data_IF_774277628755
#
_entry.id   IF_774277628755
#
_cell.length_a   1.000
_cell.length_b   1.000
_cell.length_c   1.000
_cell.angle_alpha   90.00
_cell.angle_beta   90.00
_cell.angle_gamma   90.00
#
_symmetry.space_group_name_H-M   'P 1'
#
loop_
_entity.id
_entity.type
_entity.pdbx_description
1 polymer ?
#
# COMPACT_ATOMS: atom_id res chain seq x y z
N UNK A 1 11.07 21.09 -17.37
CA UNK A 1 9.70 21.22 -17.85
C UNK A 1 9.89 19.52 -18.29
N UNK A 2 8.81 18.85 -18.22
CA UNK A 2 9.27 17.51 -18.81
C UNK A 2 8.48 17.16 -19.41
N UNK A 3 9.45 16.48 -20.69
CA UNK A 3 9.15 15.87 -22.05
C UNK A 3 8.13 14.86 -22.18
N UNK A 4 6.89 15.26 -21.98
CA UNK A 4 5.68 14.07 -22.70
C UNK A 4 5.22 15.26 -23.75
N UNK A 5 4.83 13.95 -24.66
CA UNK A 5 4.78 14.41 -25.89
C UNK A 5 2.82 14.38 -25.78
N UNK A 6 2.21 15.07 -27.02
CA UNK A 6 1.20 15.28 -26.86
C UNK A 6 0.02 14.58 -26.88
N UNK A 7 0.36 12.92 -27.71
CA UNK A 7 -0.25 11.91 -27.31
C UNK A 7 -0.23 10.90 -26.06
N UNK A 8 1.13 11.62 -25.61
CA UNK A 8 1.10 10.82 -24.09
C UNK A 8 0.21 12.01 -23.12
N UNK A 9 0.27 13.09 -22.90
CA UNK A 9 -0.93 13.84 -22.29
C UNK A 9 -2.35 13.80 -22.58
N UNK A 10 -2.59 12.67 -23.44
CA UNK A 10 -3.61 12.27 -23.42
C UNK A 10 -4.00 11.05 -23.53
N UNK A 11 -3.40 10.22 -23.46
CA UNK A 11 -3.47 9.30 -22.38
C UNK A 11 -3.23 9.14 -20.90
N UNK A 12 -2.47 9.89 -20.22
CA UNK A 12 -2.29 10.88 -18.63
C UNK A 12 -4.03 11.36 -18.48
N UNK A 13 -4.40 11.77 -19.54
CA UNK A 13 -5.83 13.05 -19.14
C UNK A 13 -6.89 11.75 -19.00
N UNK A 14 -6.82 10.97 -20.01
CA UNK A 14 -7.14 9.60 -19.81
C UNK A 14 -8.11 9.25 -18.85
N UNK A 15 -6.93 8.22 -18.33
CA UNK A 15 -6.56 7.78 -17.18
C UNK A 15 -7.14 8.40 -15.66
N UNK A 16 -6.72 9.36 -16.10
CA UNK A 16 -6.43 10.18 -14.57
C UNK A 16 -8.20 11.57 -14.39
N UNK A 17 -9.07 11.11 -15.30
CA UNK A 17 -10.57 11.53 -15.39
C UNK A 17 -9.82 13.34 -15.53
N UNK A 18 -9.20 13.60 -16.06
CA UNK A 18 -8.85 15.73 -16.55
C UNK A 18 -9.47 16.06 -17.61
N UNK A 19 -11.01 15.66 -18.21
CA UNK A 19 -11.36 16.39 -19.15
C UNK A 19 -12.14 17.18 -18.55
N UNK A 20 -12.75 17.12 -17.08
CA UNK A 20 -13.90 17.90 -16.55
C UNK A 20 -13.21 19.11 -15.31
N UNK A 21 -11.95 18.52 -15.56
CA UNK A 21 -11.11 19.76 -14.43
C UNK A 21 -10.68 18.79 -13.32
N UNK A 22 -11.20 17.72 -13.02
CA UNK A 22 -10.59 17.01 -12.43
C UNK A 22 -9.48 16.31 -12.16
N UNK A 23 -8.87 15.30 -11.33
CA UNK A 23 -7.75 14.23 -11.20
C UNK A 23 -8.41 13.65 -10.16
N UNK A 24 -8.16 12.40 -10.96
CA UNK A 24 -9.32 11.30 -10.74
C UNK A 24 -10.52 11.60 -9.26
N UNK A 25 -10.60 11.28 -8.25
CA UNK A 25 -11.40 11.19 -7.25
C UNK A 25 -10.95 12.68 -6.17
N UNK A 26 -9.93 13.26 -6.35
CA UNK A 26 -9.39 13.78 -5.33
C UNK A 26 -10.25 15.44 -4.94
N UNK A 27 -10.16 15.66 -3.81
CA UNK A 27 -10.53 17.14 -3.16
C UNK A 27 -9.51 18.13 -3.65
N UNK A 28 -9.58 19.27 -3.68
CA UNK A 28 -8.43 20.25 -3.72
C UNK A 28 -7.35 20.20 -2.71
N UNK A 29 -7.79 19.88 -1.19
CA UNK A 29 -7.25 19.61 -0.34
C UNK A 29 -6.52 17.99 -0.15
N UNK A 30 -6.68 17.17 -0.74
CA UNK A 30 -6.25 15.92 -1.19
C UNK A 30 -5.36 15.82 -2.31
N UNK A 31 -5.67 16.90 -3.08
CA UNK A 31 -4.73 16.64 -4.35
C UNK A 31 -3.51 17.62 -3.71
N UNK A 32 -4.23 18.55 -3.15
CA UNK A 32 -2.60 19.44 -2.60
C UNK A 32 -1.67 18.69 -1.64
N UNK A 33 -2.36 17.63 -0.84
CA UNK A 33 -1.52 17.11 0.32
C UNK A 33 -0.86 15.59 -0.61
N UNK A 34 -1.11 15.09 -1.71
CA UNK A 34 -0.51 13.97 -2.62
C UNK A 34 0.23 14.74 -2.90
N UNK A 35 0.58 15.78 -3.57
CA UNK A 35 2.01 16.27 -4.21
C UNK A 35 2.57 16.72 -3.46
N UNK A 36 2.23 17.39 -2.22
CA UNK A 36 3.31 18.11 -1.11
C UNK A 36 3.94 16.85 -0.62
N UNK A 37 3.31 15.21 -0.51
CA UNK A 37 3.87 14.50 0.27
C UNK A 37 4.79 13.33 -0.86
N UNK A 38 4.51 13.66 -1.70
CA UNK A 38 5.16 12.89 -3.23
C UNK A 38 6.89 13.81 -3.57
N UNK A 39 6.34 14.98 -3.63
CA UNK A 39 7.26 16.02 -4.03
C UNK A 39 7.75 16.93 -3.26
N UNK A 40 6.93 17.08 -1.98
CA UNK A 40 7.55 18.37 -1.08
C UNK A 40 7.17 19.79 -2.03
N UNK A 41 6.90 20.19 -2.94
CA UNK A 41 6.24 21.05 -3.56
C UNK A 41 4.65 21.34 -3.51
N UNK A 42 4.10 22.80 -2.97
CA UNK A 42 2.96 23.22 -2.90
C UNK A 42 2.38 23.63 -4.40
N UNK A 43 1.32 22.78 -4.71
CA UNK A 43 0.59 23.02 -6.14
C UNK A 43 -0.47 23.86 -6.91
N UNK A 44 -0.39 24.60 -5.34
CA UNK A 44 -1.19 26.17 -5.69
C UNK A 44 -0.43 27.06 -5.17
N UNK A 45 0.70 27.60 -5.49
CA UNK A 45 1.89 28.44 -6.05
C UNK A 45 0.91 28.97 -7.21
N UNK A 46 1.34 30.30 -6.94
CA UNK A 46 0.85 31.21 -8.24
C UNK A 46 1.44 30.71 -9.55
N UNK A 47 2.99 30.24 -9.47
CA UNK A 47 3.34 29.77 -10.63
C UNK A 47 2.71 28.17 -11.27
N UNK A 48 1.36 27.69 -10.77
CA UNK A 48 0.87 26.77 -11.57
C UNK A 48 -0.21 27.21 -11.78
N UNK A 49 -0.77 28.34 -11.84
CA UNK A 49 -2.25 28.69 -11.55
C UNK A 49 -2.24 30.02 -12.98
N UNK A 50 -1.44 30.06 -13.83
CA UNK A 50 -1.68 30.86 -14.92
C UNK A 50 -2.55 30.95 -16.01
N UNK A 51 -2.85 29.59 -15.68
CA UNK A 51 -4.13 28.92 -17.02
C UNK A 51 -5.27 28.36 -16.47
N UNK A 52 -5.49 28.66 -15.32
CA UNK A 52 -6.63 28.39 -14.06
C UNK A 52 -6.15 27.71 -13.00
N UNK A 53 -7.34 27.39 -11.94
CA UNK A 53 -7.27 26.94 -10.47
C UNK A 53 -7.32 25.44 -10.71
N UNK A 54 -8.05 24.46 -12.03
CA UNK A 54 -8.92 23.65 -11.79
C UNK A 54 -8.04 22.76 -11.46
N UNK A 55 -7.41 21.35 -10.51
CA UNK A 55 -6.75 20.16 -10.36
C UNK A 55 -6.11 19.90 -11.77
N UNK A 56 -6.93 19.89 -12.51
CA UNK A 56 -5.75 18.97 -14.38
C UNK A 56 -5.48 20.51 -14.65
N UNK A 57 -5.82 21.90 -14.41
CA UNK A 57 -5.02 22.80 -14.93
C UNK A 57 -3.47 22.75 -14.34
N UNK A 58 -3.65 22.95 -12.97
CA UNK A 58 -2.68 23.12 -11.83
C UNK A 58 -1.76 21.82 -12.54
N UNK A 59 -2.43 20.95 -12.66
CA UNK A 59 -1.20 19.43 -12.81
C UNK A 59 -0.95 19.09 -14.69
N UNK A 60 -1.82 19.92 -15.35
CA UNK A 60 -0.70 20.67 -16.47
C UNK A 60 0.32 21.41 -16.50
N UNK A 61 -0.39 22.22 -15.68
CA UNK A 61 0.99 23.31 -15.53
C UNK A 61 1.94 22.58 -14.69
N UNK A 62 2.11 22.03 -13.92
CA UNK A 62 2.95 20.83 -13.08
C UNK A 62 3.79 20.24 -14.42
N UNK A 63 3.53 19.90 -14.89
CA UNK A 63 3.78 19.24 -16.40
C UNK A 63 5.10 19.90 -16.88
N UNK A 64 4.81 21.22 -17.32
CA UNK A 64 5.10 22.29 -17.87
C UNK A 64 6.49 22.85 -17.44
N UNK A 65 6.55 22.68 -15.85
CA UNK A 65 7.17 23.89 -15.23
C UNK A 65 8.17 22.63 -14.45
N UNK A 66 7.98 21.36 -14.17
CA UNK A 66 8.64 20.73 -12.88
C UNK A 66 9.67 20.27 -14.23
N UNK A 67 10.64 19.18 -13.73
CA UNK A 67 11.83 18.10 -14.53
C UNK A 67 11.04 17.03 -14.36
N UNK A 68 11.68 16.38 -15.72
CA UNK A 68 10.64 14.75 -15.87
C UNK A 68 10.85 14.14 -14.75
N UNK A 69 11.75 13.95 -13.93
CA UNK A 69 12.15 13.50 -12.54
C UNK A 69 11.20 13.60 -11.44
N UNK A 70 10.66 14.71 -11.62
CA UNK A 70 9.43 15.13 -10.64
C UNK A 70 8.37 14.63 -11.23
N UNK A 71 8.00 14.86 -12.00
CA UNK A 71 6.71 14.29 -12.58
C UNK A 71 6.62 13.05 -13.19
N UNK A 72 7.68 12.45 -13.33
CA UNK A 72 7.65 11.21 -13.65
C UNK A 72 7.11 10.25 -12.32
N UNK A 73 7.69 10.74 -11.09
CA UNK A 73 7.29 10.27 -9.49
C UNK A 73 6.04 10.54 -9.04
N UNK A 74 5.50 12.12 -9.84
CA UNK A 74 4.13 11.86 -9.38
C UNK A 74 3.03 11.34 -9.98
N UNK A 75 3.56 11.60 -11.38
CA UNK A 75 2.57 10.06 -12.72
C UNK A 75 3.17 8.78 -12.21
N UNK A 76 4.05 8.21 -11.51
CA UNK A 76 3.75 6.61 -11.19
C UNK A 76 3.15 6.74 -9.54
N UNK A 77 2.87 7.58 -8.78
CA UNK A 77 2.22 8.00 -7.72
C UNK A 77 0.53 8.05 -8.07
N UNK A 78 0.56 8.69 -9.08
CA UNK A 78 -1.02 8.97 -9.19
C UNK A 78 -1.85 7.51 -9.97
N UNK A 79 -0.71 6.68 -11.21
CA UNK A 79 -1.36 5.46 -11.19
C UNK A 79 -1.66 4.34 -10.34
N UNK A 80 -0.64 4.30 -9.24
CA UNK A 80 -0.75 3.28 -8.42
C UNK A 80 -2.18 3.81 -7.61
N UNK A 81 -2.19 5.00 -7.19
CA UNK A 81 -2.99 5.65 -6.58
C UNK A 81 -5.03 5.22 -7.27
N UNK A 82 -4.38 5.41 -8.50
CA UNK A 82 -5.88 4.69 -9.88
C UNK A 82 -6.35 2.99 -9.32
N UNK A 83 -4.74 2.54 -9.84
CA UNK A 83 -4.93 0.88 -9.33
C UNK A 83 -5.40 0.79 -8.01
N UNK A 84 -5.26 1.05 -6.93
CA UNK A 84 -5.81 1.11 -5.19
C UNK A 84 -7.22 1.38 -5.47
N UNK A 85 -7.52 2.40 -5.83
CA UNK A 85 -8.93 3.02 -5.82
C UNK A 85 -10.44 1.68 -6.31
N UNK A 86 -9.43 1.83 -7.94
CA UNK A 86 -10.18 -0.07 -8.72
C UNK A 86 -10.60 -0.72 -7.73
N UNK A 87 -9.88 -1.53 -7.20
CA UNK A 87 -9.21 -2.58 -6.22
C UNK A 87 -10.49 -1.96 -5.14
N UNK A 88 -10.28 -0.78 -4.26
CA UNK A 88 -11.30 -0.57 -3.20
C UNK A 88 -12.34 -0.72 -3.58
N UNK A 89 -12.84 0.26 -4.47
CA UNK A 89 -13.96 0.04 -5.04
C UNK A 89 -14.92 -1.00 -5.46
N UNK A 90 -13.94 -2.34 -5.66
CA UNK A 90 -14.42 -3.65 -6.27
C UNK A 90 -15.16 -3.57 -7.87
N UNK A 91 -13.97 -2.43 -8.50
CA UNK A 91 -13.99 -2.17 -9.81
C UNK A 91 -12.98 -2.90 -10.39
N UNK A 92 -13.66 -3.79 -11.67
CA UNK A 92 -12.57 -4.62 -12.11
C UNK A 92 -12.11 -3.83 -13.29
N UNK A 93 -10.65 -3.75 -13.55
CA UNK A 93 -9.98 -3.51 -13.93
C UNK A 93 -10.43 -3.74 -15.89
N UNK A 94 -10.88 -3.07 -16.93
CA UNK A 94 -11.09 -3.62 -17.72
C UNK A 94 -9.73 -3.69 -18.53
N UNK A 95 -9.74 -4.64 -19.90
CA UNK A 95 -8.48 -5.30 -20.45
C UNK A 95 -7.49 -3.59 -21.28
N UNK A 96 -8.82 -3.01 -21.67
CA UNK A 96 -8.50 -1.32 -22.32
C UNK A 96 -8.15 -0.73 -21.04
N UNK A 97 -8.31 -0.52 -20.35
CA UNK A 97 -8.06 0.40 -18.76
C UNK A 97 -6.43 -0.10 -18.50
N UNK A 98 -6.35 -1.56 -18.27
CA UNK A 98 -5.11 -2.12 -17.77
C UNK A 98 -4.11 -1.71 -19.15
N UNK A 99 -4.43 -1.88 -20.33
CA UNK A 99 -3.09 -1.41 -21.47
C UNK A 99 -2.64 -0.03 -21.50
N UNK A 100 -4.04 1.00 -21.32
CA UNK A 100 -3.59 2.56 -21.01
C UNK A 100 -2.75 3.00 -19.60
N UNK A 101 -2.94 2.16 -18.89
CA UNK A 101 -2.27 2.16 -17.67
C UNK A 101 -0.81 2.02 -17.71
N UNK A 102 -0.52 0.76 -18.37
CA UNK A 102 0.40 0.50 -18.64
C UNK A 102 1.27 1.28 -19.69
N UNK A 103 0.50 1.60 -20.59
CA UNK A 103 1.10 2.88 -21.05
C UNK A 103 1.67 4.38 -20.71
N UNK A 104 1.04 4.38 -19.86
CA UNK A 104 0.97 5.76 -18.65
C UNK A 104 2.25 5.29 -17.55
N UNK A 105 2.27 4.12 -17.66
CA UNK A 105 3.79 3.74 -16.93
C UNK A 105 4.54 3.38 -17.67
N UNK A 106 4.57 3.61 -18.44
CA UNK A 106 5.88 3.30 -19.79
C UNK A 106 6.53 4.98 -19.79
N UNK A 107 4.93 5.85 -19.58
CA UNK A 107 5.74 7.31 -19.40
C UNK A 107 6.53 7.86 -18.45
N UNK A 108 6.25 7.60 -17.31
CA UNK A 108 6.62 8.29 -16.17
C UNK A 108 7.99 7.37 -15.95
N UNK A 109 8.20 5.72 -16.22
CA UNK A 109 9.71 5.06 -16.25
C UNK A 109 10.82 5.82 -17.02
N UNK A 110 10.08 6.31 -18.36
CA UNK A 110 11.24 7.24 -19.09
C UNK A 110 11.70 8.41 -18.66
N UNK A 111 10.32 9.11 -18.38
CA UNK A 111 10.65 10.48 -17.25
C UNK A 111 11.92 10.06 -16.08
N UNK A 112 11.77 8.89 -15.07
CA UNK A 112 12.33 8.70 -14.43
C UNK A 112 13.88 8.01 -14.60
N UNK A 113 13.80 7.96 -16.16
CA UNK A 113 15.37 7.31 -16.75
C UNK A 113 15.47 6.26 -16.19
N UNK A 114 14.76 4.75 -16.27
CA UNK A 114 14.50 3.79 -16.33
C UNK A 114 14.64 3.30 -17.63
N UNK A 115 15.57 2.41 -17.62
CA UNK A 115 15.86 1.83 -18.87
C UNK A 115 14.89 0.63 -18.59
N UNK A 116 15.07 -0.28 -19.91
CA UNK A 116 14.41 -1.40 -20.32
C UNK A 116 14.43 -2.46 -19.66
N UNK A 117 16.21 -2.72 -19.35
CA UNK A 117 16.54 -3.68 -18.88
C UNK A 117 16.63 -4.17 -17.24
N UNK A 118 16.53 -2.34 -16.08
CA UNK A 118 15.50 -2.85 -15.35
C UNK A 118 14.35 -2.89 -14.57
N UNK A 119 13.34 -3.46 -15.65
CA UNK A 119 12.09 -3.62 -15.67
C UNK A 119 11.65 -5.42 -14.58
N UNK A 120 13.17 -5.90 -14.31
CA UNK A 120 13.54 -7.14 -13.71
C UNK A 120 13.14 -7.50 -12.23
N UNK A 121 13.32 -6.02 -11.43
CA UNK A 121 13.86 -5.63 -9.80
C UNK A 121 12.88 -4.74 -8.96
N UNK A 122 11.43 -5.01 -9.44
CA UNK A 122 10.27 -4.60 -8.37
C UNK A 122 8.89 -5.61 -8.91
N UNK A 123 8.36 -6.00 -7.83
CA UNK A 123 7.08 -6.58 -7.86
C UNK A 123 6.09 -5.38 -8.38
N UNK A 124 5.57 -5.39 -9.72
CA UNK A 124 5.07 -4.24 -10.34
C UNK A 124 3.97 -4.59 -10.66
N UNK A 125 2.78 -5.07 -9.83
CA UNK A 125 1.42 -4.94 -10.27
C UNK A 125 0.78 -5.63 -9.11
N UNK A 126 -0.19 -5.32 -8.45
CA UNK A 126 -1.23 -5.96 -7.67
C UNK A 126 -1.73 -7.25 -7.49
N UNK A 127 -1.56 -7.64 -9.28
CA UNK A 127 -1.58 -9.30 -9.59
C UNK A 127 -0.33 -10.03 -9.58
N UNK A 128 0.79 -9.28 -10.00
CA UNK A 128 2.05 -10.21 -9.55
C UNK A 128 1.89 -10.41 -7.90
N UNK A 129 1.86 -9.74 -7.16
CA UNK A 129 1.40 -10.09 -5.44
C UNK A 129 0.28 -10.75 -5.45
N UNK A 130 -0.97 -11.08 -5.74
CA UNK A 130 -2.11 -11.78 -5.75
C UNK A 130 -1.78 -13.28 -6.25
N UNK A 131 -1.12 -13.22 -7.34
CA UNK A 131 -0.76 -14.66 -8.05
C UNK A 131 0.77 -15.31 -7.65
N UNK A 132 1.36 -14.46 -6.37
CA UNK A 132 2.52 -15.21 -5.61
C UNK A 132 1.89 -16.56 -5.33
N UNK A 133 2.42 -17.55 -5.54
CA UNK A 133 2.30 -18.34 -5.01
C UNK A 133 3.02 -18.87 -3.65
N UNK A 134 2.77 -18.94 -2.36
CA UNK A 134 3.20 -19.20 -1.23
C UNK A 134 3.28 -20.78 -1.42
N UNK A 135 3.86 -21.61 -0.84
CA UNK A 135 3.99 -22.96 -0.62
C UNK A 135 3.38 -22.79 1.27
N UNK A 136 2.88 -24.06 1.40
CA UNK A 136 2.70 -24.42 3.13
C UNK A 136 3.08 -23.47 4.06
N UNK A 137 2.07 -22.78 4.57
CA UNK A 137 2.94 -21.90 5.87
C UNK A 137 2.99 -22.70 7.09
N UNK A 138 4.35 -22.10 7.45
CA UNK A 138 5.11 -22.94 8.39
C UNK A 138 5.24 -21.49 9.33
N UNK A 139 5.07 -21.52 10.31
CA UNK A 139 4.99 -20.75 10.96
C UNK A 139 6.28 -20.85 12.33
N UNK A 140 6.93 -22.49 12.49
CA UNK A 140 7.94 -22.76 13.00
C UNK A 140 9.01 -22.21 13.08
N UNK A 141 9.27 -21.97 11.76
CA UNK A 141 10.41 -21.00 11.26
C UNK A 141 10.89 -19.77 12.10
N UNK A 142 9.46 -18.83 12.52
CA UNK A 142 9.76 -17.56 12.81
C UNK A 142 10.31 -17.57 14.46
N UNK A 143 10.72 -18.78 15.09
CA UNK A 143 11.37 -18.79 16.69
C UNK A 143 10.64 -17.96 17.38
N UNK A 144 9.04 -17.90 17.61
CA UNK A 144 8.13 -17.44 17.66
C UNK A 144 7.66 -18.31 19.16
N UNK A 145 7.41 -18.02 19.99
CA UNK A 145 6.87 -18.78 21.66
C UNK A 145 5.89 -19.79 20.88
N UNK A 146 6.32 -21.07 21.21
CA UNK A 146 5.45 -22.35 20.80
C UNK A 146 3.94 -22.32 20.98
N UNK A 147 3.29 -22.01 22.37
CA UNK A 147 2.15 -21.49 22.40
C UNK A 147 1.35 -20.82 21.69
N UNK A 148 1.96 -19.16 21.60
CA UNK A 148 1.70 -18.47 20.42
C UNK A 148 1.06 -19.18 18.93
N UNK A 149 2.71 -19.70 18.76
CA UNK A 149 2.69 -20.83 17.48
C UNK A 149 1.31 -21.25 17.23
N UNK A 150 1.01 -22.50 18.55
CA UNK A 150 -0.16 -23.14 18.22
C UNK A 150 -1.32 -21.94 18.18
N UNK A 151 -1.79 -21.19 18.90
CA UNK A 151 -2.52 -20.10 18.92
C UNK A 151 -2.92 -19.75 17.34
N UNK A 152 -1.55 -18.86 16.31
CA UNK A 152 -1.76 -18.41 15.36
C UNK A 152 -2.32 -20.05 14.02
N UNK A 153 -1.58 -20.81 14.25
CA UNK A 153 -1.81 -22.15 13.73
C UNK A 153 -3.16 -22.10 13.43
N UNK A 154 -3.98 -22.42 14.44
CA UNK A 154 -5.37 -22.38 14.69
C UNK A 154 -6.06 -21.53 13.62
N UNK A 155 -6.01 -20.30 13.94
CA UNK A 155 -6.30 -19.44 13.36
C UNK A 155 -6.07 -19.55 12.12
N UNK A 156 -5.03 -19.80 11.46
CA UNK A 156 -4.66 -19.58 10.12
C UNK A 156 -5.79 -20.96 9.24
N UNK A 157 -5.86 -22.44 10.04
CA UNK A 157 -6.49 -23.08 9.68
C UNK A 157 -8.44 -22.26 9.84
N UNK A 158 -8.49 -21.68 10.88
CA UNK A 158 -10.12 -20.89 11.19
C UNK A 158 -10.15 -20.12 9.31
N UNK A 159 -9.11 -19.31 9.04
CA UNK A 159 -9.27 -18.24 8.01
C UNK A 159 -9.65 -19.03 6.94
N UNK A 160 -8.70 -20.41 6.85
CA UNK A 160 -8.90 -21.40 5.47
C UNK A 160 -10.24 -21.46 5.46
N UNK A 161 -10.95 -22.27 6.78
CA UNK A 161 -12.01 -22.13 6.30
C UNK A 161 -13.12 -21.59 6.41
N UNK A 162 -13.17 -20.76 7.10
CA UNK A 162 -14.02 -19.38 6.82
C UNK A 162 -14.08 -18.85 5.15
N UNK A 163 -12.74 -18.58 4.23
CA UNK A 163 -12.76 -18.67 3.01
C UNK A 163 -13.64 -19.60 2.31
N UNK A 164 -13.37 -21.01 2.77
CA UNK A 164 -14.49 -21.87 2.32
C UNK A 164 -15.98 -21.86 2.25
N UNK A 165 -16.64 -21.46 3.40
CA UNK A 165 -17.82 -20.82 3.56
C UNK A 165 -18.03 -19.53 3.24
N UNK A 166 -17.34 -18.99 2.58
CA UNK A 166 -17.35 -17.59 2.56
C UNK A 166 -18.18 -16.78 3.46
N UNK A 167 -17.46 -16.49 4.58
CA UNK A 167 -17.36 -15.26 5.49
C UNK A 167 -16.70 -14.15 5.30
N UNK A 168 -16.26 -13.14 4.09
CA UNK A 168 -15.61 -12.66 4.29
C UNK A 168 -14.64 -12.18 5.04
N UNK A 169 -15.99 -11.12 5.93
CA UNK A 169 -15.58 -10.07 6.80
C UNK A 169 -14.67 -10.74 8.16
N UNK A 170 -14.65 -12.24 8.58
CA UNK A 170 -14.20 -13.18 9.30
C UNK A 170 -13.17 -13.29 9.08
N UNK A 171 -12.35 -13.84 7.87
CA UNK A 171 -11.58 -13.29 7.20
C UNK A 171 -10.08 -12.55 7.20
N UNK A 172 -11.02 -11.22 6.63
CA UNK A 172 -10.41 -10.17 6.92
C UNK A 172 -9.74 -9.70 8.33
N UNK A 173 -10.81 -10.11 9.19
CA UNK A 173 -10.39 -9.66 10.80
C UNK A 173 -9.37 -10.17 11.13
N UNK A 174 -9.34 -11.56 11.15
CA UNK A 174 -8.64 -12.84 11.67
C UNK A 174 -7.09 -12.57 10.71
N UNK A 175 -7.21 -11.92 9.26
CA UNK A 175 -5.59 -12.06 8.79
C UNK A 175 -5.06 -10.99 8.81
N UNK A 176 -6.06 -9.67 9.51
CA UNK A 176 -5.04 -8.50 10.22
C UNK A 176 -4.57 -8.91 11.91
N UNK A 177 -5.81 -9.90 12.89
CA UNK A 177 -5.48 -10.18 13.94
C UNK A 177 -4.19 -11.06 14.00
N UNK A 178 -3.86 -12.17 12.84
CA UNK A 178 -3.00 -12.71 12.48
C UNK A 178 -1.55 -12.10 12.68
N UNK A 179 -1.69 -10.65 11.68
CA UNK A 179 -0.64 -10.33 11.50
C UNK A 179 -0.25 -9.63 12.70
N UNK A 180 -0.80 -8.88 13.35
CA UNK A 180 -0.55 -8.41 14.68
C UNK A 180 0.28 -9.39 15.26
N UNK A 181 -0.10 -10.73 15.84
CA UNK A 181 0.11 -11.58 16.57
C UNK A 181 1.53 -12.14 16.22
N UNK A 182 1.34 -12.57 14.94
CA UNK A 182 3.07 -12.67 14.31
C UNK A 182 4.20 -11.71 14.32
N UNK A 183 3.54 -10.06 14.63
CA UNK A 183 4.76 -9.51 14.21
C UNK A 183 5.04 -9.14 15.72
N UNK A 184 3.96 -9.27 16.79
CA UNK A 184 4.24 -9.20 17.95
C UNK A 184 5.02 -9.90 18.91
N UNK A 185 5.09 -11.61 18.26
CA UNK A 185 6.10 -12.65 18.58
C UNK A 185 7.52 -12.23 17.69
N UNK A 186 7.22 -11.80 16.83
CA UNK A 186 8.97 -11.48 16.05
C UNK A 186 9.55 -10.38 16.83
N UNK A 187 8.86 -9.61 17.17
CA UNK A 187 9.48 -8.42 18.35
C UNK A 187 9.54 -8.98 19.35
N UNK A 188 9.07 -9.78 19.95
CA UNK A 188 9.38 -10.49 21.38
C UNK A 188 10.63 -11.14 21.09
N UNK A 189 10.70 -11.83 20.18
CA UNK A 189 12.11 -12.75 19.88
C UNK A 189 13.16 -11.79 19.12
N UNK A 190 12.81 -10.45 18.40
CA UNK A 190 13.77 -9.38 18.35
C UNK A 190 13.98 -7.87 19.04
N UNK A 191 13.78 -8.68 20.54
CA UNK A 191 13.39 -7.09 21.46
C UNK A 191 14.72 -5.42 21.23
N UNK A 192 15.70 -6.36 20.60
CA UNK A 192 17.25 -5.40 20.88
C UNK A 192 16.57 -4.57 19.68
N UNK A 193 16.02 -5.27 18.27
CA UNK A 193 16.20 -4.57 17.01
C UNK A 193 15.20 -3.69 17.06
N UNK A 194 13.67 -4.14 17.37
CA UNK A 194 12.76 -3.21 17.61
C UNK A 194 12.59 -2.27 18.42
N UNK A 195 13.24 -2.28 19.50
CA UNK A 195 13.46 -1.29 19.97
C UNK A 195 14.14 -0.47 19.88
N UNK A 196 15.53 -0.33 19.06
CA UNK A 196 16.61 0.69 18.33
C UNK A 196 16.11 1.09 17.13
N UNK A 197 14.84 0.62 16.59
CA UNK A 197 14.52 1.34 15.20
C UNK A 197 14.34 3.09 15.27
N UNK A 198 14.74 3.62 14.18
CA UNK A 198 14.28 4.58 14.26
C UNK A 198 12.66 4.96 14.54
N UNK A 199 11.73 4.05 13.85
CA UNK A 199 10.54 3.93 13.77
C UNK A 199 9.66 3.60 14.87
N UNK A 200 10.60 3.01 15.81
CA UNK A 200 9.92 2.72 17.12
C UNK A 200 8.78 3.79 17.83
N UNK A 201 7.61 3.41 18.65
CA UNK A 201 7.25 4.86 19.39
C UNK A 201 7.92 5.36 20.48
N UNK A 202 7.82 6.24 20.59
CA UNK A 202 8.80 6.84 21.76
C UNK A 202 7.52 7.81 22.32
N UNK A 203 7.64 7.57 23.75
CA UNK A 203 6.74 8.50 24.59
C UNK A 203 7.14 10.24 24.34
N UNK A 204 6.44 10.83 24.05
CA UNK A 204 6.51 12.16 23.75
C UNK A 204 7.07 12.99 24.90
N UNK A 205 7.54 12.90 26.28
CA UNK A 205 7.70 13.43 27.29
C UNK A 205 9.10 13.04 27.69
N UNK A 206 9.03 12.10 27.71
CA UNK A 206 10.28 11.23 27.63
C UNK A 206 11.51 10.95 26.81
N UNK A 207 10.71 10.53 25.93
CA UNK A 207 11.83 9.95 24.68
C UNK A 207 12.42 8.87 24.59
N UNK A 208 11.40 7.97 25.74
CA UNK A 208 11.53 6.49 25.98
C UNK A 208 10.74 5.86 24.66
N UNK A 209 11.25 5.12 24.69
CA UNK A 209 10.51 4.02 23.82
C UNK A 209 9.67 3.12 24.45
N UNK A 210 8.26 3.22 23.80
CA UNK A 210 7.15 2.66 24.21
C UNK A 210 6.93 0.95 24.89
N UNK A 211 6.67 0.01 25.78
CA UNK A 211 6.70 -1.20 25.59
C UNK A 211 5.64 -1.63 24.96
N UNK A 212 5.77 -2.96 24.37
CA UNK A 212 5.03 -3.33 23.57
C UNK A 212 3.60 -3.93 23.76
N UNK A 213 3.46 -3.77 24.61
CA UNK A 213 1.70 -4.17 24.79
C UNK A 213 0.98 -2.54 24.81
N UNK A 214 1.88 -1.00 24.63
CA UNK A 214 1.16 0.36 23.70
C UNK A 214 1.70 -0.21 22.45
N UNK A 215 2.21 -0.60 21.56
CA UNK A 215 2.20 -0.58 20.62
C UNK A 215 0.90 -0.97 19.48
N UNK A 216 0.93 -0.26 18.77
CA UNK A 216 -0.34 -0.86 17.41
C UNK A 216 0.20 -1.43 16.88
N UNK A 217 -0.59 -2.27 15.55
CA UNK A 217 -0.19 -2.75 14.38
C UNK A 217 0.38 -1.74 13.39
N UNK A 218 0.01 -1.03 13.25
CA UNK A 218 0.96 0.24 12.48
C UNK A 218 2.57 0.48 13.01
N UNK A 219 2.91 0.14 14.25
CA UNK A 219 3.80 0.57 14.46
C UNK A 219 4.59 -0.37 14.49
N UNK A 220 4.43 -1.45 14.75
CA UNK A 220 4.77 -3.14 14.42
C UNK A 220 5.08 -3.15 12.91
N UNK A 221 4.35 -2.99 11.82
CA UNK A 221 4.22 -3.01 9.94
C UNK A 221 5.37 -1.94 10.17
N UNK A 222 5.32 -0.49 10.46
CA UNK A 222 6.17 0.38 10.38
C UNK A 222 7.78 -0.24 10.50
N UNK A 223 7.86 -0.62 12.29
CA UNK A 223 9.42 -0.86 12.35
C UNK A 223 9.91 -2.31 12.08
N UNK A 224 9.19 -3.34 11.70
CA UNK A 224 9.57 -4.85 10.99
C UNK A 224 9.98 -3.97 9.20
N UNK A 225 9.49 -3.36 8.75
CA UNK A 225 10.30 -2.90 7.57
C UNK A 225 11.40 -1.88 7.65
N UNK A 226 11.42 -0.88 8.76
CA UNK A 226 12.58 -0.24 8.99
C UNK A 226 13.75 -0.85 8.88
N UNK A 227 13.83 -1.84 9.69
CA UNK A 227 14.65 -3.16 9.82
C UNK A 227 15.15 -4.46 9.20
N UNK A 228 14.08 -3.95 7.74
CA UNK A 228 14.58 -4.92 6.79
C UNK A 228 13.70 -6.16 6.69
N UNK A 229 12.99 -6.63 7.57
CA UNK A 229 12.31 -7.89 7.87
C UNK A 229 11.36 -7.90 6.96
N UNK A 230 10.08 -6.95 6.75
CA UNK A 230 9.47 -6.97 5.94
C UNK A 230 9.47 -5.89 4.34
N UNK A 231 9.20 -6.31 3.38
CA UNK A 231 9.44 -5.71 1.78
C UNK A 231 8.24 -4.26 1.94
N UNK A 232 8.42 -3.46 1.23
CA UNK A 232 8.25 -2.12 0.96
C UNK A 232 6.69 -2.48 0.62
N UNK A 233 6.45 -3.53 -0.27
CA UNK A 233 5.61 -3.52 -0.68
C UNK A 233 4.60 -4.27 -0.02
N UNK A 234 4.71 -5.51 1.31
CA UNK A 234 4.38 -6.32 1.98
C UNK A 234 3.89 -4.90 2.72
N UNK A 235 4.83 -4.39 3.63
CA UNK A 235 4.40 -2.92 4.21
C UNK A 235 3.04 -2.31 3.72
N UNK A 236 3.28 -1.96 2.87
CA UNK A 236 2.04 -0.69 2.08
C UNK A 236 0.45 -1.50 2.47
N UNK A 237 0.93 -2.62 1.94
CA UNK A 237 -0.55 -3.64 1.55
C UNK A 237 -1.11 -4.10 3.07
N UNK A 238 0.00 -4.75 4.32
CA UNK A 238 -0.26 -4.58 5.61
C UNK A 238 -1.29 -3.57 6.49
N UNK A 239 -0.57 -2.32 5.73
CA UNK A 239 -1.11 -0.88 6.27
C UNK A 239 -2.58 -1.11 6.19
N UNK A 240 -3.12 -1.14 4.66
CA UNK A 240 -4.32 -1.54 3.94
C UNK A 240 -4.70 -2.64 4.81
N UNK A 241 -4.60 -4.22 4.88
CA UNK A 241 -4.97 -4.98 6.15
C UNK A 241 -5.52 -4.65 7.48
N UNK A 242 -4.51 -3.93 7.87
CA UNK A 242 -5.06 -3.08 9.70
C UNK A 242 -6.34 -2.30 8.90
N UNK A 243 -5.96 -1.74 8.29
CA UNK A 243 -7.18 -0.72 8.33
C UNK A 243 -9.24 -1.68 7.91
N UNK A 244 -8.75 -2.85 6.83
CA UNK A 244 -10.03 -3.66 6.66
C UNK A 244 -10.14 -4.11 7.78
N UNK A 245 -9.45 -4.96 9.12
CA UNK A 245 -9.10 -5.53 10.08
C UNK A 245 -10.39 -4.28 10.85
N UNK A 246 -10.21 -2.98 11.00
CA UNK A 246 -11.15 -1.89 11.96
C UNK A 246 -12.80 -1.83 11.54
N UNK A 247 -12.62 -2.91 10.79
CA UNK A 247 -14.01 -2.85 10.48
C UNK A 247 -14.93 -4.29 10.97
N UNK A 248 -14.04 -4.65 12.14
CA UNK A 248 -15.10 -5.39 13.15
C UNK A 248 -16.00 -4.64 13.72
N UNK A 249 -15.64 -3.15 13.91
CA UNK A 249 -16.57 -2.07 14.47
C UNK A 249 -18.05 -1.57 13.75
N UNK A 250 -18.92 -2.18 13.95
CA UNK A 250 -19.82 -1.91 12.88
C UNK A 250 -20.61 -0.62 12.91
N UNK A 251 -20.01 0.50 13.51
CA UNK A 251 -20.35 1.88 13.08
C UNK A 251 -19.73 2.21 11.91
N UNK A 252 -18.17 1.89 11.82
CA UNK A 252 -16.98 2.21 11.48
C UNK A 252 -17.33 1.72 9.79
N UNK A 253 -17.68 0.15 9.85
CA UNK A 253 -18.25 -0.39 8.83
C UNK A 253 -19.59 0.30 7.89
N UNK A 254 -20.29 0.51 8.64
CA UNK A 254 -21.86 0.94 8.34
C UNK A 254 -21.37 3.02 7.66
N UNK A 255 -20.32 3.42 8.75
CA UNK A 255 -20.08 4.89 8.38
C UNK A 255 -19.24 4.80 6.78
N UNK A 256 -18.06 3.99 6.87
CA UNK A 256 -17.59 3.63 5.09
C UNK A 256 -18.05 3.07 4.01
N UNK A 257 -19.33 2.18 4.43
CA UNK A 257 -19.99 1.89 3.49
C UNK A 257 -19.50 0.32 2.66
N UNK A 258 -18.62 -0.05 3.94
CA UNK A 258 -17.65 -1.05 3.57
C UNK A 258 -18.33 -2.40 3.61
N UNK A 259 -18.90 -3.39 2.11
CA UNK A 259 -19.15 -4.65 2.27
C UNK A 259 -18.56 -5.33 1.51
N UNK A 260 -17.65 -6.38 2.37
CA UNK A 260 -16.28 -7.01 1.69
C UNK A 260 -17.25 -8.45 1.26
N UNK A 261 -16.49 -8.54 -0.25
CA UNK A 261 -16.80 -9.87 -0.74
C UNK A 261 -15.51 -10.82 -0.41
N UNK A 262 -15.76 -12.65 -0.83
CA UNK A 262 -15.05 -13.49 -0.69
C UNK A 262 -13.48 -12.77 -1.24
N UNK A 263 -13.56 -12.03 -2.87
CA UNK A 263 -12.26 -11.76 -3.14
C UNK A 263 -11.82 -10.77 -2.29
N UNK A 264 -12.21 -9.39 -1.46
CA UNK A 264 -11.27 -8.64 -0.85
C UNK A 264 -11.20 -9.70 0.35
N UNK A 265 -11.68 -10.33 1.08
CA UNK A 265 -11.37 -11.56 1.48
C UNK A 265 -9.90 -12.55 0.96
N UNK A 266 -9.66 -12.97 0.22
CA UNK A 266 -8.73 -13.67 -0.58
C UNK A 266 -7.45 -13.01 -0.65
N UNK A 267 -7.89 -11.66 -1.12
CA UNK A 267 -6.53 -10.14 -1.38
C UNK A 267 -5.57 -10.34 0.06
N UNK A 268 -7.18 -10.08 1.09
CA UNK A 268 -6.29 -9.94 2.79
C UNK A 268 -5.79 -11.07 3.13
N UNK A 269 -6.21 -12.59 2.49
CA UNK A 269 -5.08 -13.80 3.37
C UNK A 269 -4.18 -13.71 2.08
N UNK A 270 -3.43 -13.34 0.69
CA UNK A 270 -2.53 -12.95 0.03
C UNK A 270 -1.75 -11.90 1.26
N UNK A 271 -2.15 -11.16 1.34
CA UNK A 271 -0.79 -10.03 2.17
C UNK A 271 -0.61 -10.44 3.62
N UNK A 272 -1.55 -11.30 3.91
CA UNK A 272 -0.75 -12.28 5.01
C UNK A 272 -0.18 -13.29 5.32
N UNK A 273 -0.07 -13.88 3.40
CA UNK A 273 0.99 -14.86 3.02
C UNK A 273 2.14 -14.45 3.03
N UNK A 274 2.27 -13.29 2.24
CA UNK A 274 3.34 -12.39 2.03
C UNK A 274 4.11 -12.06 3.02
N UNK A 275 3.71 -11.30 4.30
CA UNK A 275 3.71 -11.12 5.59
C UNK A 275 4.81 -12.06 6.14
N UNK A 276 3.95 -13.61 6.19
CA UNK A 276 4.70 -14.49 6.96
C UNK A 276 5.95 -15.02 6.12
N UNK A 277 5.86 -14.87 4.55
CA UNK A 277 7.33 -15.24 3.90
C UNK A 277 7.94 -14.57 3.80
N UNK A 278 7.56 -13.02 3.96
CA UNK A 278 8.69 -11.84 4.57
C UNK A 278 9.37 -12.22 5.83
N UNK A 279 8.47 -12.11 6.53
CA UNK A 279 9.27 -12.71 8.35
C UNK A 279 9.95 -14.22 8.28
N UNK A 280 9.58 -14.60 7.60
CA UNK A 280 10.53 -16.70 7.57
C UNK A 280 11.31 -16.38 6.94
N UNK A 281 11.85 -15.42 5.66
CA UNK A 281 12.94 -15.32 4.80
C UNK A 281 14.17 -14.00 5.54
N UNK A 282 13.77 -13.37 6.09
CA UNK A 282 14.26 -12.11 6.69
C UNK A 282 14.93 -12.25 8.22
N UNK A 283 13.89 -13.43 9.19
CA UNK A 283 13.89 -13.11 10.55
C UNK A 283 15.61 -13.48 10.83
N UNK A 284 16.79 -14.32 9.97
CA UNK A 284 17.53 -14.77 10.45
C UNK A 284 19.08 -13.68 9.81
N UNK A 285 18.70 -12.60 8.90
CA UNK A 285 19.16 -11.82 8.60
C UNK A 285 18.82 -10.67 9.82
#
# INVERSE_FOLDING_TARGET
MAEIKQSEKLMLEKLLGMSGGYVLNFSNDSFHQFILDTTKINIYQNKYAEKGSSKAKLLRAFWQLESDIIVGKVIKELIEYWKTEKVLNNNEIEKNEDILAKECLKISNRLLGLKSEEIKKEPSTINEFLNKEFKEISLYKLNIDSTVTEILTKRLIEINKSIQNESPLSVIIMCGSVLEGLLLGVATSKMKEFNQSTSSPKNKETGKVLPFHNWTLSNFIDVAHSIGILGLDVKKFSHSLRDFRNYIHPYEQMSSGFNPDIDTAKISWQVLKAGISDLTKNINK
#
